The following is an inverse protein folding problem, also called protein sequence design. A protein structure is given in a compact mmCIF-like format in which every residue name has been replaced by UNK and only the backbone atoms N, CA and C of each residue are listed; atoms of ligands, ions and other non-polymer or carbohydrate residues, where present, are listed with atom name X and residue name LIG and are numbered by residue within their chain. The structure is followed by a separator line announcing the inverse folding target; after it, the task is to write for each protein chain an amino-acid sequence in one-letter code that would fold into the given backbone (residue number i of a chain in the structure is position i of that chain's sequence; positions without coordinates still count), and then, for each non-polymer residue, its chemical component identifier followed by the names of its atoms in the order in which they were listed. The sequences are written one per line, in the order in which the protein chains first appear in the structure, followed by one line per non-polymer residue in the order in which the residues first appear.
data_IF_029477430294
#
_entry.id   IF_029477430294
#
_cell.length_a   1.000
_cell.length_b   1.000
_cell.length_c   1.000
_cell.angle_alpha   90.00
_cell.angle_beta   90.00
_cell.angle_gamma   90.00
#
_symmetry.space_group_name_H-M   'P 1'
#
loop_
_entity.id
_entity.type
_entity.pdbx_description
1 polymer ?
#
# COMPACT_ATOMS: atom_id res chain seq x y z
N UNK A 1 -30.15 -9.27 -27.16
CA UNK A 1 -29.15 -7.49 -27.13
C UNK A 1 -28.97 -6.89 -25.76
N UNK A 2 -29.80 -6.61 -25.22
CA UNK A 2 -30.13 -5.31 -24.14
C UNK A 2 -29.94 -6.59 -22.83
N UNK A 3 -30.55 -6.87 -22.52
CA UNK A 3 -30.43 -8.37 -21.60
C UNK A 3 -29.23 -8.86 -21.21
N UNK A 4 -28.30 -9.29 -22.58
CA UNK A 4 -27.40 -9.93 -22.21
C UNK A 4 -26.13 -8.72 -21.65
N UNK A 5 -26.08 -7.80 -22.08
CA UNK A 5 -25.39 -6.71 -21.92
C UNK A 5 -25.67 -6.30 -20.26
N UNK A 6 -26.99 -6.33 -19.72
CA UNK A 6 -27.29 -5.97 -18.48
C UNK A 6 -26.68 -7.04 -17.66
N UNK A 7 -26.44 -8.42 -18.26
CA UNK A 7 -26.07 -9.55 -17.70
C UNK A 7 -24.66 -9.81 -17.64
N UNK A 8 -23.92 -9.13 -18.52
CA UNK A 8 -22.47 -9.02 -18.20
C UNK A 8 -21.72 -8.25 -17.46
N UNK A 9 -22.44 -6.87 -17.45
CA UNK A 9 -22.49 -5.55 -16.59
C UNK A 9 -22.77 -6.21 -14.83
N UNK A 10 -23.31 -6.86 -14.80
CA UNK A 10 -23.94 -7.40 -13.04
C UNK A 10 -22.95 -8.42 -12.99
N UNK A 11 -22.76 -9.28 -13.78
CA UNK A 11 -21.45 -10.10 -13.45
C UNK A 11 -19.71 -9.13 -13.62
N UNK A 12 -19.87 -8.64 -14.00
CA UNK A 12 -18.52 -8.10 -14.12
C UNK A 12 -18.67 -7.22 -12.40
N UNK A 13 -19.04 -6.26 -12.04
CA UNK A 13 -20.17 -6.09 -10.98
C UNK A 13 -19.93 -6.79 -10.05
N UNK A 14 -20.52 -8.17 -10.23
CA UNK A 14 -20.10 -8.77 -9.10
C UNK A 14 -19.08 -9.67 -8.70
N UNK A 15 -17.99 -9.61 -9.76
CA UNK A 15 -16.85 -10.59 -9.45
C UNK A 15 -15.95 -9.01 -8.97
N UNK A 16 -15.74 -7.53 -9.62
CA UNK A 16 -15.15 -6.54 -8.83
C UNK A 16 -15.63 -6.59 -7.55
N UNK A 17 -16.90 -6.49 -7.11
CA UNK A 17 -17.31 -6.37 -5.65
C UNK A 17 -16.59 -7.47 -4.98
N UNK A 18 -16.50 -8.63 -5.54
CA UNK A 18 -16.34 -10.06 -4.34
C UNK A 18 -14.64 -9.53 -4.39
N UNK A 19 -13.93 -8.91 -5.21
CA UNK A 19 -12.75 -9.18 -5.20
C UNK A 19 -12.35 -7.53 -4.19
N UNK A 20 -12.95 -6.74 -4.18
CA UNK A 20 -12.91 -5.83 -3.33
C UNK A 20 -13.29 -5.40 -2.17
N UNK A 21 -13.95 -6.42 -1.48
CA UNK A 21 -14.73 -6.82 -0.51
C UNK A 21 -14.02 -6.47 0.50
N UNK A 22 -12.77 -7.02 0.74
CA UNK A 22 -11.59 -6.99 2.07
C UNK A 22 -11.91 -5.53 2.04
N UNK A 23 -11.20 -4.46 1.26
CA UNK A 23 -11.35 -2.95 1.39
C UNK A 23 -12.36 -2.30 2.14
N UNK A 24 -13.31 -3.09 2.34
CA UNK A 24 -14.80 -2.59 3.53
C UNK A 24 -14.57 -3.13 5.08
N UNK A 25 -13.48 -3.82 4.71
CA UNK A 25 -13.26 -5.01 6.55
C UNK A 25 -11.58 -4.18 7.19
N UNK A 26 -11.39 -3.07 5.88
CA UNK A 26 -10.17 -2.15 6.24
C UNK A 26 -8.92 -3.00 5.88
N UNK A 27 -9.16 -4.11 5.50
CA UNK A 27 -7.95 -5.10 4.63
C UNK A 27 -7.15 -4.45 3.50
N UNK A 28 -5.96 -4.05 3.12
CA UNK A 28 -5.34 -3.52 1.79
C UNK A 28 -4.41 -4.77 1.66
N UNK A 29 -4.24 -4.54 0.23
CA UNK A 29 -3.70 -5.31 -0.37
C UNK A 29 -1.76 -4.67 -0.27
N UNK A 30 -1.08 -5.69 0.82
CA UNK A 30 0.14 -4.88 1.67
C UNK A 30 1.32 -6.11 1.28
N UNK A 31 2.57 -5.38 0.13
CA UNK A 31 3.72 -6.65 0.00
C UNK A 31 4.42 -6.53 0.95
N UNK A 32 3.92 -6.90 2.28
CA UNK A 32 4.77 -6.93 3.66
C UNK A 32 5.76 -8.34 3.53
N UNK A 33 6.07 -9.10 2.80
CA UNK A 33 6.95 -10.11 2.67
C UNK A 33 8.20 -9.11 1.83
N UNK A 34 8.32 -8.45 1.27
CA UNK A 34 9.05 -7.37 0.67
C UNK A 34 10.41 -6.89 2.02
N UNK A 35 9.67 -6.49 2.93
CA UNK A 35 10.17 -6.21 4.21
C UNK A 35 10.88 -7.18 4.46
N UNK A 36 10.70 -8.52 4.40
CA UNK A 36 11.82 -9.66 5.37
C UNK A 36 12.94 -10.01 4.55
N UNK A 37 12.63 -9.68 2.98
CA UNK A 37 13.35 -10.02 2.13
C UNK A 37 15.00 -8.60 1.50
N UNK A 38 14.30 -7.53 2.93
CA UNK A 38 15.19 -6.33 3.15
C UNK A 38 16.33 -6.33 3.79
N UNK A 39 17.45 -5.82 3.87
CA UNK A 39 17.87 -4.82 4.82
C UNK A 39 17.34 -4.00 5.62
N UNK A 40 16.98 -4.07 6.77
CA UNK A 40 18.11 -4.85 8.32
C UNK A 40 17.31 -6.47 8.42
N UNK A 41 16.11 -6.57 8.21
CA UNK A 41 15.23 -7.82 8.22
C UNK A 41 15.46 -9.06 8.06
N UNK A 42 16.57 -8.66 6.79
CA UNK A 42 16.66 -10.30 6.00
C UNK A 42 17.98 -11.05 7.25
N UNK A 43 18.81 -9.81 7.96
CA UNK A 43 19.67 -11.00 8.92
C UNK A 43 19.11 -12.06 9.94
N UNK A 44 17.99 -12.33 9.64
CA UNK A 44 17.69 -12.97 10.48
C UNK A 44 16.59 -14.13 9.46
N UNK A 45 16.52 -15.51 9.79
CA UNK A 45 15.61 -16.26 8.93
C UNK A 45 14.45 -15.84 9.74
N UNK A 46 13.07 -16.26 8.08
CA UNK A 46 11.90 -16.02 8.59
C UNK A 46 11.46 -16.71 7.60
N UNK A 47 10.07 -17.65 8.24
CA UNK A 47 9.09 -18.74 7.04
C UNK A 47 10.04 -19.94 7.18
N UNK A 48 10.92 -20.51 7.51
CA UNK A 48 11.62 -21.81 7.43
C UNK A 48 12.63 -21.22 6.18
N UNK A 49 12.90 -20.14 5.92
CA UNK A 49 14.35 -19.40 5.31
C UNK A 49 15.32 -19.28 6.06
N UNK A 50 16.67 -19.50 5.75
CA UNK A 50 17.87 -19.00 6.66
C UNK A 50 17.55 -17.37 5.86
N UNK A 51 18.53 -16.69 7.03
CA UNK A 51 19.15 -15.64 6.48
C UNK A 51 19.10 -15.12 5.48
N UNK A 52 19.25 -14.18 5.02
CA UNK A 52 19.46 -13.84 3.09
C UNK A 52 18.61 -14.80 2.41
N UNK A 53 18.11 -15.42 2.68
CA UNK A 53 17.45 -16.52 1.58
C UNK A 53 15.90 -16.10 1.28
N UNK A 54 15.31 -15.33 1.98
CA UNK A 54 13.52 -15.22 0.81
C UNK A 54 13.88 -14.59 -0.01
N UNK A 55 12.90 -15.13 -1.28
CA UNK A 55 13.69 -14.47 -2.21
C UNK A 55 12.55 -12.69 -2.83
N UNK A 56 13.54 -12.54 -2.77
CA UNK A 56 13.12 -11.04 -3.28
C UNK A 56 13.34 -10.58 -4.32
N UNK A 57 12.38 -9.35 -4.77
CA UNK A 57 13.08 -8.20 -5.92
C UNK A 57 13.44 -7.43 -5.31
N UNK A 58 14.23 -6.55 -6.19
CA UNK A 58 14.49 -4.68 -5.57
C UNK A 58 13.54 -4.11 -6.07
N UNK A 59 12.54 -4.23 -6.30
CA UNK A 59 11.35 -3.37 -6.69
C UNK A 59 9.92 -3.78 -5.72
N UNK A 60 9.64 -2.58 -5.94
CA UNK A 60 8.15 -2.29 -4.76
C UNK A 60 8.17 -1.93 -3.36
N UNK A 61 9.49 -1.81 -2.92
CA UNK A 61 10.13 -1.94 -1.34
C UNK A 61 10.17 -0.56 -1.12
N UNK A 62 9.94 0.49 -1.66
CA UNK A 62 9.19 1.76 -1.86
C UNK A 62 7.56 1.87 -1.36
N UNK A 63 6.62 0.95 -1.18
CA UNK A 63 5.37 0.95 -0.88
C UNK A 63 5.32 0.62 0.35
N UNK A 64 6.06 0.06 1.23
CA UNK A 64 6.43 -0.52 2.36
C UNK A 64 7.14 -0.13 3.60
N UNK A 65 8.60 1.29 2.83
CA UNK A 65 9.23 2.36 3.56
C UNK A 65 8.94 3.08 3.29
N UNK A 66 7.95 3.64 1.99
CA UNK A 66 7.57 4.99 1.93
C UNK A 66 6.39 5.55 1.62
N UNK A 67 5.78 4.67 0.84
CA UNK A 67 4.70 5.04 -0.03
C UNK A 67 3.28 4.47 1.59
N UNK A 68 3.15 3.35 2.04
CA UNK A 68 2.25 3.26 2.80
C UNK A 68 2.77 4.31 4.02
N UNK A 69 3.68 4.95 5.02
CA UNK A 69 3.97 5.51 6.14
C UNK A 69 3.28 6.49 5.94
N UNK A 70 3.48 6.83 4.33
CA UNK A 70 3.25 8.66 3.85
C UNK A 70 1.50 8.71 3.98
N UNK A 71 1.22 7.86 3.17
CA UNK A 71 -0.80 7.56 3.47
C UNK A 71 -1.09 7.55 4.71
N UNK A 72 -0.40 6.81 5.68
CA UNK A 72 -0.71 6.32 6.72
C UNK A 72 -0.91 7.81 7.57
N UNK A 73 0.06 8.67 7.69
CA UNK A 73 0.27 9.64 7.98
C UNK A 73 -0.82 10.96 7.67
N UNK A 74 -0.73 10.88 5.95
CA UNK A 74 -1.98 12.35 5.90
C UNK A 74 -3.46 11.43 6.02
N UNK A 75 -3.55 9.97 5.67
CA UNK A 75 -5.12 9.65 6.10
C UNK A 75 -5.33 10.26 7.63
N UNK A 76 -4.15 10.15 8.75
CA UNK A 76 -4.30 10.80 9.66
C UNK A 76 -4.33 12.25 9.93
N UNK A 77 -4.10 12.90 9.54
CA UNK A 77 -4.22 14.14 9.08
C UNK A 77 -5.34 14.83 8.76
N UNK A 78 -5.87 13.80 8.24
CA UNK A 78 -7.39 14.60 7.43
C UNK A 78 -8.20 13.82 8.02
N UNK A 79 -8.36 13.06 9.41
CA UNK A 79 -9.02 12.34 9.99
C UNK A 79 -9.09 13.57 11.36
N UNK A 80 -8.45 14.63 11.04
CA UNK A 80 -8.05 15.56 12.68
C UNK A 80 -8.67 16.61 11.81
N UNK A 81 -9.01 17.19 10.46
CA UNK A 81 -9.03 17.72 9.66
C UNK A 81 -8.40 18.69 9.26
N UNK A 82 -6.56 18.41 9.40
CA UNK A 82 -5.71 19.10 8.92
C UNK A 82 -5.20 18.51 7.34
N UNK A 83 -4.46 19.54 6.75
CA UNK A 83 -4.26 19.58 5.40
C UNK A 83 -2.37 18.65 5.37
N UNK A 84 -2.42 17.60 4.89
CA UNK A 84 -1.06 17.30 5.45
C UNK A 84 0.22 17.56 4.35
N UNK A 85 0.17 19.00 4.47
CA UNK A 85 1.88 19.59 3.35
C UNK A 85 2.95 19.22 3.80
N UNK A 86 3.25 19.26 4.89
CA UNK A 86 4.72 18.95 5.23
C UNK A 86 4.53 17.38 6.20
N UNK A 87 5.62 16.73 5.72
CA UNK A 87 5.75 15.37 6.76
C UNK A 87 7.28 15.49 7.44
N UNK A 88 7.08 15.88 8.73
CA UNK A 88 8.32 16.08 9.70
C UNK A 88 8.47 14.80 9.89
N UNK A 89 8.50 13.62 9.11
CA UNK A 89 9.22 12.49 9.55
C UNK A 89 10.51 11.84 8.57
N UNK A 90 10.26 12.64 7.37
CA UNK A 90 11.00 12.79 6.25
C UNK A 90 12.35 13.35 6.16
N UNK A 91 13.74 12.99 6.76
CA UNK A 91 14.63 14.05 6.99
C UNK A 91 14.55 15.09 7.94
N UNK A 92 14.95 16.38 7.95
CA UNK A 92 14.19 17.54 8.32
C UNK A 92 13.02 18.45 8.08
N UNK A 93 12.09 17.30 7.22
CA UNK A 93 11.20 17.57 7.06
C UNK A 93 10.67 17.74 5.73
N UNK A 94 9.48 17.34 4.84
CA UNK A 94 9.53 17.15 3.49
C UNK A 94 8.60 17.57 2.87
N UNK A 95 8.34 18.57 1.80
CA UNK A 95 6.21 18.95 1.76
C UNK A 95 5.84 17.15 1.18
N UNK A 96 4.77 17.09 1.72
CA UNK A 96 4.22 15.51 1.19
C UNK A 96 3.30 15.70 0.51
N UNK A 97 2.24 16.83 0.26
CA UNK A 97 0.90 17.12 -0.96
C UNK A 97 1.93 16.96 -2.04
N UNK A 98 2.75 17.92 -2.19
CA UNK A 98 3.45 17.77 -3.35
C UNK A 98 5.07 17.21 -3.30
N UNK A 99 4.88 16.38 -3.19
CA UNK A 99 6.20 15.24 -3.22
C UNK A 99 6.49 14.60 -4.43
N UNK A 100 7.49 14.06 -4.69
CA UNK A 100 7.85 14.13 -6.35
C UNK A 100 6.87 12.40 -6.77
N UNK A 101 6.27 11.73 -5.26
CA UNK A 101 5.45 10.62 -5.86
C UNK A 101 4.04 10.95 -5.50
N UNK A 102 3.99 11.81 -5.68
CA UNK A 102 2.36 12.70 -5.21
C UNK A 102 1.73 11.87 -4.31
N UNK A 103 1.86 11.45 -3.01
CA UNK A 103 1.87 10.41 -2.42
C UNK A 103 0.22 10.99 -1.20
N UNK A 104 0.09 11.99 -0.86
CA UNK A 104 -1.28 12.05 -0.36
C UNK A 104 -2.37 11.78 -1.02
N UNK A 105 -2.41 12.10 -2.39
CA UNK A 105 -3.84 11.62 -2.81
C UNK A 105 -3.88 10.26 -3.30
#
# INVERSE_FOLDING_TARGET
MKKEIILIALVFFCVVAIFFYPVFKGDMPFPGDLLVGTNPYNSRGFNGFAAGGVPNKSQGTDVIRELYPWKHFAIEMFKKGQIAFWNPYDFSGNPLMANFQSGAF
#
